data_IF_209288766637
#
_entry.id   IF_209288766637
#
_cell.length_a   1.000
_cell.length_b   1.000
_cell.length_c   1.000
_cell.angle_alpha   90.00
_cell.angle_beta   90.00
_cell.angle_gamma   90.00
#
_symmetry.space_group_name_H-M   'P 1'
#
loop_
_entity.id
_entity.type
_entity.pdbx_description
1 polymer ?
#
# COMPACT_ATOMS: atom_id res chain seq x y z
N UNK A 1 -55.80 15.85 -19.85
CA UNK A 1 -55.20 14.54 -18.43
C UNK A 1 -53.60 14.16 -19.01
N UNK A 2 -52.94 13.58 -19.86
CA UNK A 2 -52.07 13.28 -19.89
C UNK A 2 -51.06 14.11 -19.89
N UNK A 3 -50.88 15.56 -19.96
CA UNK A 3 -49.76 16.50 -19.76
C UNK A 3 -49.21 16.73 -18.44
N UNK A 4 -50.10 16.82 -18.13
CA UNK A 4 -49.92 16.65 -16.32
C UNK A 4 -49.27 15.27 -15.60
N UNK A 5 -49.44 14.06 -15.89
CA UNK A 5 -48.78 12.80 -15.98
C UNK A 5 -47.29 13.01 -16.24
N UNK A 6 -47.17 13.40 -17.43
CA UNK A 6 -45.71 13.57 -18.24
C UNK A 6 -44.73 14.45 -17.33
N UNK A 7 -45.03 15.23 -16.75
CA UNK A 7 -44.80 15.97 -15.84
C UNK A 7 -44.13 15.59 -14.42
N UNK A 8 -45.32 15.11 -13.81
CA UNK A 8 -44.97 14.29 -12.89
C UNK A 8 -43.66 13.13 -13.13
N UNK A 9 -43.61 12.69 -13.76
CA UNK A 9 -42.79 11.26 -14.44
C UNK A 9 -41.36 11.97 -14.55
N UNK A 10 -41.16 12.88 -15.73
CA UNK A 10 -40.23 13.81 -15.51
C UNK A 10 -39.78 14.46 -14.58
N UNK A 11 -40.49 14.75 -13.50
CA UNK A 11 -39.88 16.15 -11.93
C UNK A 11 -39.21 14.50 -10.93
N UNK A 12 -40.15 13.40 -11.56
CA UNK A 12 -39.69 12.11 -10.02
C UNK A 12 -38.62 11.49 -11.05
N UNK A 13 -38.52 11.44 -11.63
CA UNK A 13 -37.42 11.12 -12.42
C UNK A 13 -35.70 11.80 -12.62
N UNK A 14 -36.14 12.96 -12.39
CA UNK A 14 -35.01 13.81 -12.02
C UNK A 14 -34.87 14.48 -11.17
N UNK A 15 -35.68 13.88 -9.52
CA UNK A 15 -35.60 13.81 -8.45
C UNK A 15 -34.54 12.46 -8.07
N UNK A 16 -34.92 11.77 -8.74
CA UNK A 16 -34.72 9.94 -8.41
C UNK A 16 -32.92 10.15 -9.33
N UNK A 17 -32.81 10.67 -9.91
CA UNK A 17 -31.89 11.11 -11.08
C UNK A 17 -30.48 11.89 -10.24
N UNK A 18 -31.18 13.24 -9.56
CA UNK A 18 -30.43 14.18 -8.66
C UNK A 18 -30.33 13.46 -7.29
N UNK A 19 -31.20 13.00 -6.77
CA UNK A 19 -30.65 12.19 -5.39
C UNK A 19 -29.30 10.39 -5.87
N UNK A 20 -29.12 10.52 -6.66
CA UNK A 20 -27.78 9.42 -7.10
C UNK A 20 -26.83 10.65 -7.50
N UNK A 21 -26.86 11.61 -6.73
CA UNK A 21 -25.14 12.37 -6.63
C UNK A 21 -24.48 11.50 -6.00
N UNK A 22 -23.88 10.88 -6.49
CA UNK A 22 -22.56 9.78 -5.45
C UNK A 22 -21.72 10.97 -4.98
N UNK A 23 -22.25 10.57 -3.64
CA UNK A 23 -21.21 11.25 -2.69
C UNK A 23 -20.39 10.61 -2.13
N UNK A 24 -19.17 10.83 -2.69
CA UNK A 24 -17.58 10.29 -2.00
C UNK A 24 -17.45 9.78 -1.37
N UNK A 25 -17.86 8.44 -0.95
CA UNK A 25 -17.41 7.72 0.41
C UNK A 25 -15.88 8.31 0.85
N UNK A 26 -15.51 7.95 2.09
CA UNK A 26 -14.45 8.48 2.24
C UNK A 26 -13.78 7.11 3.29
N UNK A 27 -13.23 6.37 2.56
CA UNK A 27 -12.49 5.07 2.90
C UNK A 27 -11.11 5.26 3.64
N UNK A 28 -10.61 6.24 3.25
CA UNK A 28 -9.18 6.82 4.93
C UNK A 28 -9.40 8.34 4.46
N UNK A 29 -9.58 8.76 6.00
CA UNK A 29 -8.85 10.23 5.91
C UNK A 29 -7.49 10.61 5.99
N UNK A 30 -7.49 11.92 5.79
CA UNK A 30 -6.13 12.10 5.51
C UNK A 30 -5.52 12.35 6.70
N UNK A 31 -4.24 11.51 6.85
CA UNK A 31 -3.14 11.17 8.30
C UNK A 31 -2.29 10.84 8.31
N UNK A 32 -1.04 10.92 7.98
CA UNK A 32 0.22 10.90 8.19
C UNK A 32 0.25 9.10 9.15
N UNK A 33 0.86 8.06 8.12
CA UNK A 33 0.96 6.98 8.65
C UNK A 33 1.83 6.94 10.32
N UNK A 34 0.65 5.72 10.72
CA UNK A 34 0.89 5.47 12.43
C UNK A 34 2.33 4.66 12.90
N UNK A 35 2.50 4.26 12.04
CA UNK A 35 3.88 3.09 12.09
C UNK A 35 5.07 3.94 11.45
N UNK A 36 5.98 3.94 12.53
CA UNK A 36 6.96 4.70 11.73
C UNK A 36 8.37 3.61 12.13
N UNK A 37 9.10 3.59 11.18
CA UNK A 37 10.74 3.08 11.65
C UNK A 37 11.71 3.65 12.46
N UNK A 38 12.12 3.72 13.42
CA UNK A 38 12.95 4.73 14.10
C UNK A 38 14.63 3.97 14.00
N UNK A 39 14.93 2.77 14.59
CA UNK A 39 16.17 2.53 14.37
C UNK A 39 16.08 1.19 13.81
N UNK A 40 17.28 0.89 13.24
CA UNK A 40 17.90 -0.87 12.57
C UNK A 40 18.80 -0.73 12.95
N UNK A 41 19.14 -1.73 13.86
CA UNK A 41 20.86 -2.09 14.14
C UNK A 41 20.95 -3.43 13.88
N UNK A 42 21.69 -3.96 13.05
CA UNK A 42 22.42 -5.59 12.33
C UNK A 42 23.39 -5.89 13.56
N UNK A 43 23.73 -6.92 13.56
CA UNK A 43 24.51 -8.14 14.69
C UNK A 43 25.01 -8.93 13.73
N UNK A 44 26.28 -9.05 13.51
CA UNK A 44 26.31 -10.76 13.15
C UNK A 44 26.75 -11.45 14.73
N UNK A 45 25.64 -12.82 14.53
CA UNK A 45 25.99 -13.22 15.24
C UNK A 45 27.01 -14.19 15.27
N UNK A 46 27.32 -14.74 14.28
CA UNK A 46 28.09 -15.75 13.72
C UNK A 46 28.02 -15.83 12.15
N UNK A 47 28.96 -16.61 11.40
CA UNK A 47 29.12 -16.70 9.89
C UNK A 47 27.37 -17.16 9.08
N UNK A 48 27.10 -17.69 9.73
CA UNK A 48 25.80 -18.06 9.28
C UNK A 48 24.51 -17.47 9.95
N UNK A 49 24.47 -16.24 10.98
CA UNK A 49 23.30 -15.77 11.67
C UNK A 49 23.78 -14.59 11.99
N UNK A 50 22.46 -13.56 11.45
CA UNK A 50 22.57 -12.31 11.87
C UNK A 50 21.23 -11.84 12.86
N UNK A 51 21.71 -11.05 13.69
CA UNK A 51 20.94 -9.96 14.55
C UNK A 51 20.23 -8.67 13.97
N UNK A 52 18.65 -8.65 14.06
CA UNK A 52 18.31 -7.41 13.59
C UNK A 52 17.30 -7.06 14.54
N UNK A 53 17.85 -5.43 15.22
CA UNK A 53 17.19 -5.15 15.95
C UNK A 53 16.54 -3.98 15.61
N UNK A 54 14.82 -3.83 15.50
CA UNK A 54 14.28 -3.11 15.09
C UNK A 54 13.32 -2.26 16.11
N UNK A 55 13.64 -1.06 16.09
CA UNK A 55 12.73 0.03 17.11
C UNK A 55 11.88 0.83 16.22
N UNK A 56 10.62 0.74 16.25
CA UNK A 56 9.60 1.43 15.40
C UNK A 56 8.42 2.32 16.89
N UNK A 57 7.76 3.07 15.98
CA UNK A 57 6.65 3.71 16.94
C UNK A 57 5.42 3.21 16.13
N UNK A 58 4.21 2.76 16.96
CA UNK A 58 3.02 2.74 16.49
C UNK A 58 1.86 2.36 17.40
N UNK A 59 0.82 2.56 16.75
CA UNK A 59 -0.61 2.08 17.99
C UNK A 59 -0.11 0.96 18.52
N UNK A 60 -0.92 0.70 19.61
CA UNK A 60 -1.07 -0.30 20.44
C UNK A 60 -1.30 -1.64 20.22
N UNK A 61 -2.01 -1.64 19.01
CA UNK A 61 -2.70 -3.07 18.24
C UNK A 61 -1.70 -3.22 17.10
N UNK A 62 -0.20 -2.53 17.28
CA UNK A 62 0.78 -3.07 16.32
C UNK A 62 1.18 -4.41 16.07
N UNK A 63 1.06 -5.66 15.17
CA UNK A 63 1.47 -6.71 15.24
C UNK A 63 2.87 -7.17 14.57
N UNK A 64 3.57 -7.58 14.95
CA UNK A 64 5.02 -7.79 14.33
C UNK A 64 4.90 -8.72 13.76
N UNK A 65 5.35 -9.10 12.82
CA UNK A 65 6.11 -10.65 11.97
C UNK A 65 6.80 -10.18 11.61
N UNK A 66 7.95 -11.29 11.26
CA UNK A 66 8.99 -12.13 11.05
C UNK A 66 8.71 -13.01 10.43
N UNK A 67 9.51 -13.63 9.18
CA UNK A 67 9.46 -14.66 8.11
C UNK A 67 10.99 -15.27 8.31
N UNK A 68 11.53 -15.14 9.24
CA UNK A 68 12.75 -15.89 9.35
C UNK A 68 13.14 -16.69 10.42
N UNK A 69 14.01 -16.97 11.43
CA UNK A 69 13.80 -18.24 12.56
C UNK A 69 13.42 -17.84 13.97
N UNK A 70 13.69 -16.06 13.59
CA UNK A 70 13.26 -16.09 15.70
C UNK A 70 12.61 -14.28 15.53
N UNK A 71 12.10 -14.26 16.44
CA UNK A 71 11.28 -12.87 16.48
C UNK A 71 11.22 -12.88 18.37
N UNK A 72 11.49 -11.75 18.64
CA UNK A 72 10.92 -11.43 20.42
C UNK A 72 10.93 -10.15 19.99
N UNK A 73 9.42 -9.57 20.76
CA UNK A 73 9.11 -8.36 20.68
C UNK A 73 9.08 -7.86 22.40
N UNK A 74 9.54 -6.60 22.72
CA UNK A 74 9.47 -6.27 23.52
C UNK A 74 8.50 -5.01 23.36
N UNK A 75 7.10 -4.22 24.17
CA UNK A 75 6.62 -3.19 23.62
C UNK A 75 6.43 -2.22 25.24
N UNK A 76 6.78 -0.55 24.87
CA UNK A 76 6.96 0.48 25.87
C UNK A 76 5.70 1.27 25.20
N UNK A 77 5.08 1.26 25.92
CA UNK A 77 3.72 2.23 25.52
C UNK A 77 3.41 2.37 23.54
N UNK A 78 3.80 3.17 23.22
CA UNK A 78 3.77 3.47 21.99
C UNK A 78 4.88 3.15 21.13
N UNK A 79 6.31 2.71 21.86
CA UNK A 79 7.40 2.21 21.34
C UNK A 79 7.60 0.95 21.49
N UNK A 80 8.09 0.12 20.31
CA UNK A 80 8.67 -1.25 20.47
C UNK A 80 9.97 -1.64 19.55
N UNK A 81 10.21 -2.61 20.34
CA UNK A 81 11.75 -3.17 20.33
C UNK A 81 11.48 -4.65 19.77
N UNK A 82 11.85 -4.75 18.40
CA UNK A 82 12.02 -6.03 18.05
C UNK A 82 13.63 -6.63 17.99
N UNK A 83 13.76 -8.27 18.41
CA UNK A 83 15.22 -8.82 18.02
C UNK A 83 14.35 -10.17 17.28
N UNK A 84 15.42 -9.92 16.19
CA UNK A 84 14.91 -11.01 14.91
C UNK A 84 15.90 -11.37 14.58
N UNK A 85 16.65 -12.73 14.68
CA UNK A 85 17.07 -13.80 14.36
C UNK A 85 16.83 -14.54 12.71
N UNK A 86 18.49 -14.59 11.80
CA UNK A 86 17.85 -14.72 10.49
C UNK A 86 18.84 -15.42 9.77
N UNK A 87 19.66 -16.36 8.87
CA UNK A 87 19.95 -17.10 8.29
C UNK A 87 20.36 -16.28 6.91
N UNK A 88 21.65 -16.04 7.29
CA UNK A 88 22.69 -15.35 6.52
C UNK A 88 22.03 -14.92 4.76
N UNK A 89 21.96 -16.45 4.76
CA UNK A 89 21.29 -16.86 3.45
C UNK A 89 19.82 -17.27 3.04
N UNK A 90 19.23 -16.58 4.20
CA UNK A 90 17.53 -16.30 4.02
C UNK A 90 17.23 -14.59 3.17
N UNK A 91 17.38 -14.46 1.75
CA UNK A 91 17.38 -13.92 0.95
C UNK A 91 15.58 -13.45 0.68
N UNK A 92 14.86 -14.04 1.49
CA UNK A 92 13.20 -13.64 1.35
C UNK A 92 12.91 -13.11 2.88
N UNK A 93 13.94 -12.47 3.18
CA UNK A 93 13.95 -12.19 4.60
C UNK A 93 12.87 -11.04 4.81
N UNK A 94 11.55 -10.70 5.85
CA UNK A 94 10.44 -9.81 5.86
C UNK A 94 10.19 -9.67 6.95
N UNK A 95 10.32 -8.21 7.36
CA UNK A 95 9.71 -7.65 8.58
C UNK A 95 8.29 -6.71 8.14
N UNK A 96 7.63 -7.16 8.62
CA UNK A 96 5.69 -6.94 8.17
C UNK A 96 5.47 -6.36 9.93
N UNK A 97 5.38 -5.15 9.95
CA UNK A 97 4.52 -4.19 11.19
C UNK A 97 2.76 -3.99 10.70
N UNK A 98 2.07 -4.43 11.54
CA UNK A 98 0.11 -4.39 11.15
C UNK A 98 -0.21 -3.67 12.03
N UNK A 99 -1.25 -2.38 11.89
CA UNK A 99 -2.07 -2.23 12.73
C UNK A 99 -3.42 -2.18 12.24
N UNK A 100 -4.72 -3.32 12.62
CA UNK A 100 -5.87 -3.11 12.32
C UNK A 100 -6.53 -1.95 12.61
N UNK A 101 -6.72 -1.71 13.17
CA UNK A 101 -6.89 -0.14 13.78
C UNK A 101 -7.02 0.82 12.56
N UNK A 102 -5.30 1.34 12.02
CA UNK A 102 -5.53 1.85 10.95
C UNK A 102 -5.60 1.30 10.01
N UNK A 103 -5.82 0.49 9.73
CA UNK A 103 -5.39 -0.61 7.90
C UNK A 103 -4.21 0.11 7.04
N UNK A 104 -3.04 -0.03 8.29
CA UNK A 104 -2.13 0.52 7.70
C UNK A 104 -1.15 -1.14 7.90
N UNK A 105 -0.02 -1.27 7.25
CA UNK A 105 1.13 -1.72 7.46
C UNK A 105 2.43 -1.55 6.92
N UNK A 106 3.48 -2.06 7.26
CA UNK A 106 4.66 -1.17 6.75
C UNK A 106 5.55 -2.93 6.55
N UNK A 107 6.44 -3.14 5.60
CA UNK A 107 6.82 -4.04 5.04
C UNK A 107 8.58 -3.98 4.98
N UNK A 108 9.36 -4.38 5.89
CA UNK A 108 10.80 -3.93 5.39
C UNK A 108 11.81 -4.94 4.96
N UNK A 109 12.39 -4.93 4.00
CA UNK A 109 13.26 -5.58 3.44
C UNK A 109 14.68 -5.56 3.58
N UNK A 110 15.34 -5.38 4.23
CA UNK A 110 16.87 -5.55 4.46
C UNK A 110 17.82 -6.33 3.52
N UNK A 111 18.15 -5.93 2.75
CA UNK A 111 19.09 -7.11 1.76
C UNK A 111 20.33 -6.98 2.43
N UNK A 112 20.84 -8.02 2.00
CA UNK A 112 22.35 -9.05 2.65
C UNK A 112 22.98 -7.49 3.85
N UNK A 113 23.52 -8.48 4.65
CA UNK A 113 24.59 -7.88 5.52
C UNK A 113 25.19 -8.40 5.90
N UNK A 114 26.80 -8.61 5.87
CA UNK A 114 27.80 -9.13 6.64
C UNK A 114 28.63 -8.39 8.06
N UNK A 115 28.19 -6.89 7.43
CA UNK A 115 28.82 -5.94 8.58
C UNK A 115 27.92 -5.57 9.46
N UNK A 116 28.52 -5.30 10.83
CA UNK A 116 27.97 -4.97 11.80
C UNK A 116 27.09 -2.95 11.33
N UNK A 117 26.06 -2.59 11.66
CA UNK A 117 25.31 -1.80 11.14
C UNK A 117 24.23 -1.26 12.08
N UNK A 118 24.14 0.09 12.31
CA UNK A 118 23.27 0.69 13.26
C UNK A 118 22.71 1.94 12.39
N UNK A 119 21.19 1.95 12.07
CA UNK A 119 20.93 2.79 11.78
C UNK A 119 19.75 4.13 12.38
N UNK A 120 19.53 5.14 12.74
CA UNK A 120 18.93 5.30 13.48
C UNK A 120 18.06 7.09 12.83
N UNK A 121 18.59 7.03 11.60
CA UNK A 121 18.05 8.07 10.27
C UNK A 121 17.04 7.40 9.25
N UNK A 122 15.56 7.51 9.06
CA UNK A 122 14.95 6.73 8.26
C UNK A 122 14.30 7.61 7.55
N UNK A 123 13.74 7.63 6.12
CA UNK A 123 12.88 8.42 5.42
C UNK A 123 11.77 8.53 6.18
N UNK A 124 11.16 9.28 6.81
CA UNK A 124 10.39 9.60 7.88
C UNK A 124 8.42 9.69 6.53
N UNK A 125 7.99 8.56 6.63
CA UNK A 125 6.83 8.97 6.21
C UNK A 125 6.24 10.30 6.54
N UNK A 126 6.29 11.04 6.52
CA UNK A 126 5.38 12.39 6.91
C UNK A 126 4.18 12.48 5.93
N UNK A 127 3.43 11.80 4.25
CA UNK A 127 2.70 11.91 3.79
C UNK A 127 1.35 11.93 4.05
N UNK A 128 0.55 12.47 3.88
CA UNK A 128 -1.25 12.58 3.76
C UNK A 128 -1.47 11.88 2.74
N UNK A 129 -2.20 10.59 3.39
CA UNK A 129 -2.87 9.71 2.40
C UNK A 129 -4.54 9.77 2.52
N UNK A 130 -4.67 10.49 1.64
CA UNK A 130 -7.05 10.06 1.30
C UNK A 130 -7.12 9.48 0.47
N UNK A 131 -7.95 8.54 0.94
CA UNK A 131 -8.79 7.77 -0.16
C UNK A 131 -10.11 7.64 0.12
N UNK A 132 -11.06 7.55 -1.17
CA UNK A 132 -12.02 7.75 -1.81
C UNK A 132 -12.93 7.12 -2.30
N UNK A 133 -13.89 6.30 -2.14
CA UNK A 133 -14.52 5.54 -2.98
C UNK A 133 -15.98 6.29 -3.96
N UNK A 134 -16.55 5.91 -5.36
CA UNK A 134 -17.13 6.49 -5.99
C UNK A 134 -17.57 5.46 -6.64
N UNK A 135 -18.82 5.29 -6.37
CA UNK A 135 -19.76 4.34 -7.23
C UNK A 135 -19.96 4.82 -9.00
N UNK A 136 -19.23 4.06 -10.09
CA UNK A 136 -19.56 4.17 -11.48
C UNK A 136 -20.66 3.38 -11.92
N UNK A 137 -21.67 3.75 -11.55
CA UNK A 137 -22.80 2.73 -12.30
C UNK A 137 -22.59 1.07 -11.39
N UNK A 138 -22.08 -0.01 -11.41
CA UNK A 138 -21.55 -1.36 -11.87
C UNK A 138 -20.17 -1.13 -11.20
N UNK A 139 -19.41 -0.37 -11.91
CA UNK A 139 -17.69 -0.13 -11.64
C UNK A 139 -17.75 0.36 -10.07
N UNK A 140 -16.85 0.52 -9.49
CA UNK A 140 -16.00 0.93 -8.07
C UNK A 140 -15.14 2.26 -8.89
N UNK A 141 -15.12 3.58 -8.84
CA UNK A 141 -13.61 4.58 -8.44
C UNK A 141 -13.22 4.31 -7.09
N UNK A 142 -12.31 4.07 -7.60
CA UNK A 142 -10.72 4.84 -6.15
C UNK A 142 -10.21 5.83 -6.31
N UNK A 143 -9.85 7.02 -5.32
CA UNK A 143 -9.42 7.84 -5.99
C UNK A 143 -8.26 8.25 -4.52
N UNK A 144 -6.73 7.58 -4.92
CA UNK A 144 -5.91 8.25 -3.67
C UNK A 144 -5.06 9.62 -3.63
N UNK A 145 -5.55 10.55 -3.04
CA UNK A 145 -4.57 11.38 -2.48
C UNK A 145 -3.37 12.08 -1.61
N UNK A 146 -2.22 11.93 -2.61
CA UNK A 146 -1.49 12.07 -1.79
C UNK A 146 -0.96 13.43 -1.13
N UNK A 147 -0.46 13.85 -0.22
CA UNK A 147 0.43 15.54 0.00
C UNK A 147 0.88 15.28 0.73
N UNK A 148 2.06 16.29 0.84
CA UNK A 148 3.41 16.70 1.78
C UNK A 148 4.42 15.19 1.54
N UNK A 149 5.86 16.42 1.16
CA UNK A 149 7.00 15.14 1.11
C UNK A 149 7.90 16.39 2.77
N UNK A 150 8.80 16.10 3.34
CA UNK A 150 9.88 16.62 3.63
C UNK A 150 11.01 16.99 3.24
N UNK A 151 11.47 16.03 2.19
CA UNK A 151 12.27 16.32 1.24
C UNK A 151 12.03 16.08 -0.04
N UNK A 152 12.53 16.96 -1.23
CA UNK A 152 12.57 16.77 -2.44
C UNK A 152 13.32 16.04 -3.40
N UNK A 153 14.31 15.81 -2.33
CA UNK A 153 15.57 14.18 -3.01
C UNK A 153 14.32 12.97 -2.56
N UNK A 154 13.74 12.16 -1.76
CA UNK A 154 13.08 11.17 -1.38
C UNK A 154 11.59 11.41 -2.79
N UNK A 155 11.56 12.31 -3.04
CA UNK A 155 10.69 12.30 -4.27
C UNK A 155 10.65 10.62 -5.40
N UNK A 156 12.02 10.90 -5.98
CA UNK A 156 12.30 10.10 -6.81
C UNK A 156 12.76 8.84 -6.39
N UNK A 157 12.73 8.49 -5.23
CA UNK A 157 12.79 7.08 -5.19
C UNK A 157 11.64 6.13 -4.36
N UNK A 158 10.40 7.38 -4.34
CA UNK A 158 8.64 6.88 -4.00
C UNK A 158 8.19 6.26 -5.28
N UNK A 159 7.45 5.15 -5.29
CA UNK A 159 6.59 4.54 -5.63
C UNK A 159 5.36 4.47 -5.18
N UNK A 160 4.57 4.89 -6.00
CA UNK A 160 2.83 4.89 -5.61
C UNK A 160 1.47 4.88 -6.33
N UNK A 161 1.04 4.07 -5.63
CA UNK A 161 0.13 2.76 -6.78
C UNK A 161 -0.95 2.28 -6.03
N UNK A 162 -1.84 2.24 -6.80
CA UNK A 162 -2.91 0.61 -6.40
C UNK A 162 -2.48 -0.69 -7.06
N UNK A 163 -2.60 -1.31 -5.88
CA UNK A 163 -2.31 -3.14 -6.03
C UNK A 163 -3.87 -3.39 -5.18
N UNK A 164 -4.18 -4.59 -6.52
CA UNK A 164 -5.25 -5.75 -6.46
C UNK A 164 -4.53 -7.25 -6.10
N UNK A 165 -4.83 -7.61 -4.72
CA UNK A 165 -4.26 -9.56 -5.37
C UNK A 165 -6.17 -10.39 -5.87
N UNK A 166 -5.92 -11.23 -7.04
CA UNK A 166 -7.32 -11.08 -6.80
C UNK A 166 -6.59 -12.88 -7.25
N UNK A 167 -7.66 -13.81 -6.23
CA UNK A 167 -7.75 -15.34 -6.54
C UNK A 167 -8.48 -15.74 -7.72
N UNK A 168 -7.61 -16.17 -8.75
CA UNK A 168 -8.97 -17.11 -9.54
C UNK A 168 -9.31 -17.86 -9.20
N UNK A 169 -9.94 -19.25 -10.61
CA UNK A 169 -10.33 -20.50 -10.12
C UNK A 169 -9.64 -21.80 -9.66
N UNK A 170 -8.41 -21.73 -9.98
CA UNK A 170 -7.33 -22.76 -9.65
C UNK A 170 -6.87 -22.20 -7.99
N UNK A 171 -6.94 -21.28 -7.63
CA UNK A 171 -6.89 -20.75 -6.72
C UNK A 171 -5.02 -19.63 -6.39
N UNK A 172 -4.20 -19.84 -8.00
CA UNK A 172 -3.51 -19.04 -7.77
C UNK A 172 -4.09 -17.15 -7.41
N UNK A 173 -2.50 -17.21 -6.89
CA UNK A 173 -3.00 -15.35 -6.82
C UNK A 173 -2.15 -14.58 -8.11
N UNK A 174 -3.10 -13.51 -8.45
CA UNK A 174 -2.74 -12.68 -9.19
C UNK A 174 -2.36 -11.53 -8.50
N UNK A 175 -1.22 -10.86 -9.12
CA UNK A 175 -1.20 -9.07 -8.04
C UNK A 175 -1.23 -8.43 -9.75
N UNK A 176 -2.05 -7.31 -9.41
CA UNK A 176 -2.04 -6.26 -10.46
C UNK A 176 -1.67 -5.10 -9.65
N UNK A 177 -0.92 -4.29 -10.48
CA UNK A 177 -0.39 -2.68 -9.64
C UNK A 177 -1.16 -1.43 -10.93
N UNK A 178 -1.09 -0.58 -10.92
CA UNK A 178 -1.16 0.45 -11.14
C UNK A 178 0.09 0.68 -12.45
N UNK A 179 -0.65 0.46 -14.06
CA UNK A 179 -0.34 0.66 -14.99
C UNK A 179 0.75 2.31 -15.07
N UNK A 180 2.23 2.20 -15.55
CA UNK A 180 2.53 3.04 -16.06
C UNK A 180 2.22 3.93 -17.29
N UNK A 181 2.27 4.48 -18.53
CA UNK A 181 1.89 4.81 -19.36
C UNK A 181 2.39 4.14 -20.20
N UNK A 182 4.21 3.64 -19.92
CA UNK A 182 4.89 3.40 -21.31
C UNK A 182 5.03 2.15 -20.75
N UNK A 183 5.26 1.29 -19.82
CA UNK A 183 5.46 -0.38 -19.16
C UNK A 183 5.17 -1.22 -20.52
N UNK A 184 6.39 -2.15 -20.56
CA UNK A 184 6.31 -3.37 -20.99
C UNK A 184 4.89 -4.34 -20.88
N UNK A 185 3.90 -4.33 -21.61
CA UNK A 185 2.93 -5.43 -20.72
C UNK A 185 3.18 -6.44 -20.48
N UNK A 186 3.32 -7.22 -19.34
CA UNK A 186 3.79 -8.68 -19.01
C UNK A 186 2.37 -9.54 -19.33
N UNK A 187 2.71 -10.32 -20.45
CA UNK A 187 1.58 -11.21 -21.48
C UNK A 187 0.38 -12.41 -20.33
N UNK A 188 1.04 -12.70 -18.86
CA UNK A 188 0.75 -12.96 -18.01
C UNK A 188 0.08 -12.58 -17.20
N UNK A 189 -0.46 -11.10 -17.15
CA UNK A 189 -1.14 -10.74 -16.32
C UNK A 189 -2.08 -9.92 -17.21
N UNK A 190 -1.77 -9.75 -18.37
CA UNK A 190 -2.69 -8.84 -19.34
C UNK A 190 -3.91 -9.14 -19.56
N UNK A 191 -4.52 -10.06 -19.38
CA UNK A 191 -5.88 -10.39 -19.44
C UNK A 191 -6.48 -10.58 -17.92
N UNK A 192 -5.62 -10.41 -17.11
CA UNK A 192 -6.34 -9.53 -15.62
C UNK A 192 -6.60 -8.15 -15.33
N UNK A 193 -5.98 -7.60 -16.66
CA UNK A 193 -6.31 -6.09 -16.45
C UNK A 193 -7.71 -5.03 -16.59
N UNK A 194 -8.53 -6.21 -17.17
CA UNK A 194 -9.57 -5.86 -17.20
C UNK A 194 -10.91 -5.61 -16.07
N UNK A 195 -9.96 -6.60 -15.11
CA UNK A 195 -10.78 -6.05 -13.91
C UNK A 195 -10.32 -4.94 -12.95
N UNK A 196 -9.21 -4.49 -13.27
CA UNK A 196 -8.26 -2.71 -12.78
C UNK A 196 -8.30 -2.28 -13.71
N UNK A 197 -9.05 -1.16 -13.90
CA UNK A 197 -8.55 0.03 -14.59
C UNK A 197 -7.43 1.01 -13.60
N UNK A 198 -6.07 1.66 -14.10
CA UNK A 198 -5.49 2.61 -12.91
C UNK A 198 -4.80 3.69 -13.99
N UNK A 199 -5.08 4.97 -13.59
CA UNK A 199 -4.73 6.21 -14.10
C UNK A 199 -4.07 7.11 -12.91
N UNK A 200 -2.36 7.59 -13.29
CA UNK A 200 -2.32 8.94 -12.85
C UNK A 200 -2.89 9.96 -13.22
N UNK A 201 -3.35 10.74 -12.33
CA UNK A 201 -3.36 12.34 -12.96
C UNK A 201 -2.14 13.55 -12.33
N UNK A 202 -1.21 14.24 -12.87
CA UNK A 202 -0.11 14.60 -12.30
C UNK A 202 1.30 14.98 -12.59
N UNK A 203 2.32 15.48 -12.93
CA UNK A 203 4.24 15.37 -12.47
C UNK A 203 4.35 15.06 -11.55
N UNK A 204 5.29 14.09 -11.79
CA UNK A 204 6.33 13.00 -10.43
C UNK A 204 6.52 14.17 -9.97
N UNK A 205 6.69 15.51 -9.88
CA UNK A 205 7.25 16.88 -9.43
C UNK A 205 5.87 17.67 -8.60
N UNK A 206 4.63 17.34 -9.36
CA UNK A 206 3.40 18.05 -7.89
C UNK A 206 3.59 17.24 -7.18
N UNK A 207 3.24 18.56 -5.83
CA UNK A 207 3.17 18.14 -4.50
C UNK A 207 1.84 17.84 -4.14
N UNK A 208 0.46 17.46 -5.06
CA UNK A 208 -0.55 17.15 -5.31
C UNK A 208 -0.81 15.99 -6.16
N UNK A 209 -1.14 14.77 -5.96
CA UNK A 209 -0.76 13.53 -7.02
C UNK A 209 -1.86 12.89 -7.14
N UNK A 210 -3.29 12.66 -7.32
CA UNK A 210 -3.93 12.04 -7.79
C UNK A 210 -3.69 10.21 -8.36
N UNK A 211 -4.12 9.33 -7.70
CA UNK A 211 -4.01 8.24 -8.37
C UNK A 211 -5.49 7.61 -8.23
N UNK A 212 -5.88 6.82 -9.02
CA UNK A 212 -7.20 6.58 -9.89
C UNK A 212 -6.76 4.76 -9.78
N UNK A 213 -8.18 4.16 -9.42
CA UNK A 213 -8.55 2.92 -9.44
C UNK A 213 -9.57 2.48 -9.75
N UNK A 214 -9.96 1.79 -10.71
CA UNK A 214 -11.59 1.34 -11.03
C UNK A 214 -11.65 -0.03 -11.20
N UNK A 215 -12.18 -0.79 -9.95
CA UNK A 215 -12.68 -2.12 -9.83
C UNK A 215 -13.73 -2.40 -10.99
N UNK A 216 -13.50 -3.78 -11.25
CA UNK A 216 -15.13 -4.17 -11.99
C UNK A 216 -15.38 -5.40 -11.38
N UNK A 217 -15.57 -5.01 -10.25
CA UNK A 217 -16.52 -6.26 -9.43
C UNK A 217 -17.87 -7.61 -10.54
N UNK A 218 -18.61 -6.98 -11.34
CA UNK A 218 -19.11 -7.83 -12.13
C UNK A 218 -18.01 -8.68 -12.82
N UNK A 219 -16.95 -8.02 -13.62
CA UNK A 219 -16.26 -8.81 -14.72
C UNK A 219 -15.63 -10.03 -13.29
N UNK A 220 -15.23 -9.56 -12.40
CA UNK A 220 -14.45 -10.89 -11.35
C UNK A 220 -15.60 -11.30 -11.35
N UNK A 221 -16.86 -11.28 -10.73
CA UNK A 221 -17.70 -12.13 -10.13
C UNK A 221 -18.06 -13.17 -11.68
N UNK A 222 -18.14 -12.36 -12.22
CA UNK A 222 -18.60 -13.28 -13.63
C UNK A 222 -17.45 -14.55 -14.15
N UNK A 223 -16.73 -14.22 -13.43
CA UNK A 223 -15.69 -14.91 -13.95
C UNK A 223 -15.03 -16.03 -12.87
N UNK A 224 -15.58 -15.63 -11.86
CA UNK A 224 -15.70 -16.35 -10.54
C UNK A 224 -13.76 -16.18 -9.78
N UNK A 225 -13.60 -15.16 -10.27
CA UNK A 225 -12.35 -14.57 -9.20
C UNK A 225 -12.53 -14.01 -8.10
N UNK A 226 -11.75 -13.76 -6.68
CA UNK A 226 -12.06 -13.01 -5.81
C UNK A 226 -11.00 -12.22 -5.48
N UNK A 227 -11.12 -10.75 -4.83
CA UNK A 227 -10.68 -10.26 -4.52
C UNK A 227 -9.74 -10.57 -3.16
N UNK A 228 -8.94 -10.62 -3.17
CA UNK A 228 -7.73 -11.27 -1.73
C UNK A 228 -7.56 -10.03 -0.96
N UNK A 229 -7.15 -8.98 -1.69
CA UNK A 229 -7.12 -7.77 -1.00
C UNK A 229 -7.12 -6.36 -2.10
N UNK A 230 -7.30 -5.11 -2.01
CA UNK A 230 -6.99 -4.39 -2.51
C UNK A 230 -6.76 -2.94 -1.73
N UNK A 231 -5.71 -2.21 -1.97
CA UNK A 231 -5.33 -1.19 -1.53
C UNK A 231 -4.37 -0.09 -1.93
N UNK A 232 -4.02 0.79 -1.49
CA UNK A 232 -2.98 1.85 -1.85
C UNK A 232 -1.69 1.37 -0.88
N UNK A 233 -0.57 1.66 -1.80
CA UNK A 233 0.61 1.80 -1.99
C UNK A 233 1.94 3.07 -1.77
N UNK A 234 2.23 3.32 -0.80
CA UNK A 234 3.53 3.87 -1.36
C UNK A 234 4.75 3.13 -0.64
N UNK A 235 5.60 2.63 -1.66
CA UNK A 235 7.00 2.03 -1.70
C UNK A 235 7.96 3.22 -2.03
N UNK A 236 9.33 2.93 -1.10
CA UNK A 236 10.42 4.00 -0.90
C UNK A 236 11.17 2.82 -0.71
N UNK A 237 12.09 2.88 -1.67
CA UNK A 237 13.64 2.09 -1.73
C UNK A 237 14.54 3.52 -1.24
N UNK A 238 14.99 2.83 -0.33
CA UNK A 238 15.83 3.83 -0.01
C UNK A 238 17.46 3.11 0.31
N UNK A 239 18.57 3.46 -1.02
CA UNK A 239 19.65 2.89 -1.06
C UNK A 239 21.03 3.63 -0.07
N UNK A 240 20.31 3.56 1.27
CA UNK A 240 21.35 4.57 2.63
C UNK A 240 22.83 3.64 2.59
N UNK A 241 23.75 3.81 1.17
CA UNK A 241 25.17 3.41 1.59
C UNK A 241 25.62 3.75 -0.17
N UNK A 242 26.82 4.53 0.13
CA UNK A 242 28.01 4.17 -1.08
C UNK A 242 28.59 3.06 -1.25
N UNK A 243 27.82 1.90 -1.21
CA UNK A 243 28.19 0.63 -1.78
C UNK A 243 26.98 -0.37 -1.54
N UNK A 244 27.18 -1.71 -1.95
CA UNK A 244 26.24 -2.84 -1.79
C UNK A 244 26.09 -3.26 -0.76
N UNK A 245 26.37 -2.40 0.45
CA UNK A 245 26.04 -3.44 1.73
C UNK A 245 24.88 -3.44 2.47
N UNK A 246 23.93 -3.20 2.42
CA UNK A 246 22.47 -3.07 2.28
C UNK A 246 21.71 -2.05 1.44
N UNK A 247 20.64 -3.07 0.86
CA UNK A 247 19.33 -2.16 0.17
C UNK A 247 17.63 -1.98 1.55
N UNK A 248 17.91 -0.61 1.90
CA UNK A 248 16.07 -1.06 2.91
C UNK A 248 15.42 -0.93 1.99
N UNK A 249 14.40 -1.89 1.61
CA UNK A 249 12.46 -1.23 0.51
C UNK A 249 12.14 -1.24 1.69
N UNK A 250 10.77 -0.20 2.15
CA UNK A 250 10.08 0.04 3.03
C UNK A 250 8.46 0.29 2.05
N UNK A 251 7.20 -0.39 2.43
CA UNK A 251 6.17 -0.29 1.76
C UNK A 251 4.98 -0.09 2.87
N UNK A 252 4.53 0.80 2.46
CA UNK A 252 3.02 1.21 3.43
C UNK A 252 2.20 0.76 2.30
N UNK A 253 1.54 -0.32 3.27
CA UNK A 253 0.24 -0.56 2.18
C UNK A 253 -1.11 -0.14 3.20
N UNK A 254 -1.86 0.72 2.72
CA UNK A 254 -3.55 1.26 3.08
C UNK A 254 -4.53 0.68 2.80
N UNK A 255 -5.03 -0.66 3.42
CA UNK A 255 -6.16 -1.33 3.06
C UNK A 255 -7.23 -1.29 2.97
N UNK A 256 -7.90 -1.35 1.87
CA UNK A 256 -9.34 -0.94 1.41
C UNK A 256 -10.33 -2.51 1.44
N UNK A 257 -10.00 -3.29 0.75
CA UNK A 257 -10.84 -4.58 0.83
C UNK A 257 -9.69 -5.48 1.65
#
# INVERSE_FOLDING_TARGET
MALKWFYVAIVTVAMLSANYSCIAEIVRMPLQPSIQTLALTVKPLNESFSAYVLVFRGPSDTEVEFNGNTLEVTKDVDEFESLMVNYNDNMNRRITLKSKSKGETISMYPNLNYNLLTKTSFIENTCYVQIEKDAMGVRTKYTATVSSFADREDLDNLSKYFIAYLRDKTGAIVELTTRHLNEIENENIVSYYKYLDTYHSGSKTDIYNEYYAILNYPAIEANGITVQSFGFVLYVSSSDYYGNDMTINRSWYYKII
#
